data_IF_798224698667
#
_entry.id   IF_798224698667
#
_cell.length_a   1.000
_cell.length_b   1.000
_cell.length_c   1.000
_cell.angle_alpha   90.00
_cell.angle_beta   90.00
_cell.angle_gamma   90.00
#
_symmetry.space_group_name_H-M   'P 1'
#
loop_
_entity.id
_entity.type
_entity.pdbx_description
1 polymer ?
#
# COMPACT_ATOMS: atom_id res chain seq x y z
N UNK A 1 9.72 23.93 13.65
CA UNK A 1 10.29 22.89 13.40
C UNK A 1 9.39 22.36 13.17
N UNK A 2 10.10 21.68 13.04
CA UNK A 2 9.18 20.97 13.12
C UNK A 2 9.14 19.96 13.22
N UNK A 3 9.05 19.34 13.73
CA UNK A 3 8.96 18.80 13.27
C UNK A 3 8.79 17.74 13.32
N UNK A 4 7.96 18.03 13.64
CA UNK A 4 7.60 17.37 13.50
C UNK A 4 6.95 16.33 14.18
N UNK A 5 5.86 16.18 14.57
CA UNK A 5 5.78 15.26 14.30
C UNK A 5 5.59 14.20 12.93
N UNK A 6 5.78 14.13 12.76
CA UNK A 6 5.58 12.80 11.69
C UNK A 6 4.48 11.69 11.74
N UNK A 7 4.44 11.24 13.31
CA UNK A 7 3.38 10.83 13.41
C UNK A 7 2.32 11.23 13.17
N UNK A 8 1.11 12.72 13.23
CA UNK A 8 0.39 13.24 13.21
C UNK A 8 0.33 13.45 11.94
N UNK A 9 1.44 13.76 11.03
CA UNK A 9 1.09 13.86 9.50
C UNK A 9 0.90 12.75 9.13
N UNK A 10 1.30 11.40 9.06
CA UNK A 10 0.39 9.77 8.38
C UNK A 10 -0.28 10.32 9.07
N UNK A 11 -0.98 10.03 10.10
CA UNK A 11 -2.42 9.96 10.30
C UNK A 11 -3.28 11.06 9.90
N UNK A 12 -2.91 12.33 9.21
CA UNK A 12 -4.10 12.73 8.72
C UNK A 12 -3.72 12.50 7.24
N UNK A 13 -2.76 12.31 6.97
CA UNK A 13 -2.46 12.22 5.05
C UNK A 13 -3.55 11.25 5.01
N UNK A 14 -3.90 11.39 3.32
CA UNK A 14 -4.62 10.44 2.47
C UNK A 14 -4.39 8.85 2.42
N UNK A 15 -5.62 8.66 2.46
CA UNK A 15 -5.39 7.17 2.93
C UNK A 15 -6.23 6.83 1.40
N UNK A 16 -5.45 5.42 0.64
CA UNK A 16 -6.22 4.49 -0.45
C UNK A 16 -6.87 3.56 -0.01
N UNK A 17 -7.85 3.45 -0.60
CA UNK A 17 -8.50 1.71 -0.34
C UNK A 17 -7.70 0.92 -1.47
N UNK A 18 -7.82 -0.84 -1.16
CA UNK A 18 -6.99 -1.50 -2.31
C UNK A 18 -7.91 -1.10 -3.86
N UNK A 19 -9.14 -0.70 -4.00
CA UNK A 19 -9.69 -0.47 -5.28
C UNK A 19 -9.52 0.54 -5.81
N UNK A 20 -8.96 1.94 -5.26
CA UNK A 20 -8.29 2.76 -5.43
C UNK A 20 -7.13 2.80 -6.17
N UNK A 21 -6.17 1.91 -5.66
CA UNK A 21 -4.74 1.58 -5.67
C UNK A 21 -5.11 1.01 -7.33
N UNK A 22 -5.87 0.06 -6.68
CA UNK A 22 -6.27 -1.28 -8.36
C UNK A 22 -6.26 -0.09 -9.52
N UNK A 23 -7.16 0.49 -9.16
CA UNK A 23 -7.49 1.60 -10.89
C UNK A 23 -6.77 2.50 -10.89
N UNK A 24 -5.98 2.96 -9.78
CA UNK A 24 -4.71 4.11 -10.23
C UNK A 24 -3.85 3.16 -11.07
N UNK A 25 -3.13 1.82 -10.50
CA UNK A 25 -1.95 1.44 -10.82
C UNK A 25 -2.54 0.46 -11.81
N UNK A 26 -3.62 0.64 -12.46
CA UNK A 26 -3.87 -0.81 -13.33
C UNK A 26 -3.36 -2.02 -12.81
N UNK A 27 -3.68 -2.29 -11.84
CA UNK A 27 -3.61 -3.75 -11.69
C UNK A 27 -5.00 -4.21 -10.65
N UNK A 28 -4.90 -5.18 -10.48
CA UNK A 28 -5.86 -6.10 -10.08
C UNK A 28 -5.94 -6.02 -8.53
N UNK A 29 -7.21 -6.02 -7.68
CA UNK A 29 -7.40 -5.81 -6.54
C UNK A 29 -6.29 -6.97 -5.59
N UNK A 30 -6.37 -8.21 -6.51
CA UNK A 30 -5.62 -9.37 -5.79
C UNK A 30 -4.21 -8.93 -5.30
N UNK A 31 -3.63 -8.47 -6.28
CA UNK A 31 -2.18 -8.14 -7.00
C UNK A 31 -1.84 -7.19 -5.34
N UNK A 32 -3.04 -6.09 -5.68
CA UNK A 32 -2.40 -4.74 -4.86
C UNK A 32 -2.73 -5.83 -3.20
N UNK A 33 -3.62 -6.58 -2.52
CA UNK A 33 -4.03 -6.53 -1.63
C UNK A 33 -2.35 -7.52 -0.84
N UNK A 34 -1.97 -8.30 -1.75
CA UNK A 34 -0.93 -8.93 -1.67
C UNK A 34 0.52 -8.17 -1.29
N UNK A 35 0.30 -7.52 -1.92
CA UNK A 35 1.41 -6.60 -2.49
C UNK A 35 1.87 -5.51 -0.85
N UNK A 36 0.23 -5.20 -0.38
CA UNK A 36 0.42 -4.60 0.90
C UNK A 36 -0.44 -5.23 1.96
N UNK A 37 -0.24 -6.12 2.23
CA UNK A 37 -0.76 -6.83 3.54
C UNK A 37 0.26 -6.70 4.31
N UNK A 38 1.45 -6.85 4.27
CA UNK A 38 2.40 -7.23 5.02
C UNK A 38 3.48 -5.71 5.15
N UNK A 39 2.86 -4.85 4.36
CA UNK A 39 3.84 -3.97 4.77
C UNK A 39 3.60 -2.89 5.32
N UNK A 40 4.92 -2.34 6.31
CA UNK A 40 4.84 -1.97 7.32
C UNK A 40 4.06 -0.19 6.93
N UNK A 41 3.68 0.14 7.66
CA UNK A 41 2.34 1.43 8.34
C UNK A 41 1.21 1.19 7.38
N UNK A 42 0.75 0.28 6.79
CA UNK A 42 -1.00 -0.04 6.62
C UNK A 42 -1.83 -0.49 7.45
N UNK A 43 -2.39 0.30 7.49
CA UNK A 43 -3.83 -0.02 8.39
C UNK A 43 -4.76 -1.10 7.82
N UNK A 44 -4.93 -2.11 8.87
CA UNK A 44 -5.39 -2.85 9.08
C UNK A 44 -6.61 -3.19 10.01
N UNK A 45 -8.09 -3.26 9.22
CA UNK A 45 -9.14 -3.17 10.31
C UNK A 45 -9.73 -4.86 9.19
N UNK A 46 -10.27 -5.14 11.12
CA UNK A 46 -10.26 -6.79 10.82
C UNK A 46 -11.85 -6.79 11.49
N UNK A 47 -13.30 -7.20 11.04
CA UNK A 47 -14.38 -7.16 11.69
C UNK A 47 -14.70 -8.81 11.78
N UNK A 48 -15.09 -8.97 13.01
CA UNK A 48 -15.12 -10.08 13.18
C UNK A 48 -16.80 -10.54 13.27
N UNK A 49 -17.62 -11.40 12.77
CA UNK A 49 -19.01 -11.54 13.13
C UNK A 49 -18.98 -13.28 13.20
N UNK A 50 -19.46 -13.83 14.38
CA UNK A 50 -19.55 -15.04 15.03
C UNK A 50 -20.18 -15.99 13.47
N UNK A 51 -20.21 -16.74 12.82
CA UNK A 51 -20.32 -17.37 11.82
C UNK A 51 -20.71 -16.68 10.33
N UNK A 52 -19.30 -15.76 10.25
CA UNK A 52 -18.98 -15.31 9.47
C UNK A 52 -17.41 -14.85 8.95
N UNK A 53 -17.09 -14.71 7.65
CA UNK A 53 -15.59 -14.81 7.13
C UNK A 53 -15.43 -13.20 8.04
N UNK A 54 -14.28 -13.81 8.53
CA UNK A 54 -13.27 -12.40 8.77
C UNK A 54 -12.73 -11.38 7.56
N UNK A 55 -13.02 -10.14 7.41
CA UNK A 55 -12.73 -9.06 6.75
C UNK A 55 -11.84 -8.29 7.07
N UNK A 56 -10.80 -8.46 6.30
CA UNK A 56 -10.01 -7.36 6.05
C UNK A 56 -9.98 -6.30 5.34
N UNK A 57 -10.01 -4.82 5.46
CA UNK A 57 -9.84 -3.77 5.00
C UNK A 57 -8.56 -3.19 5.00
N UNK A 58 -7.99 -3.28 4.06
CA UNK A 58 -6.65 -2.12 4.16
C UNK A 58 -7.15 -0.52 3.90
N UNK A 59 -6.28 0.28 4.60
CA UNK A 59 -6.23 1.55 3.98
C UNK A 59 -5.04 2.24 3.86
N UNK A 60 -4.21 2.23 3.08
CA UNK A 60 -3.15 2.80 2.94
C UNK A 60 -2.95 3.68 2.40
N UNK A 61 -1.62 4.28 3.64
CA UNK A 61 -1.60 5.85 3.52
C UNK A 61 -0.76 6.34 2.36
N UNK A 62 -0.80 7.52 2.15
CA UNK A 62 -0.22 7.82 0.94
C UNK A 62 1.23 7.85 0.50
N UNK A 63 1.67 7.99 1.80
CA UNK A 63 3.47 7.95 1.89
C UNK A 63 4.16 6.20 1.47
N UNK A 64 2.95 5.38 2.29
CA UNK A 64 3.47 4.07 2.49
C UNK A 64 3.20 3.57 0.53
N UNK A 65 2.05 4.21 -0.46
CA UNK A 65 1.74 3.79 -1.60
C UNK A 65 3.21 4.18 -2.33
N UNK A 66 3.83 5.59 -1.65
CA UNK A 66 4.86 5.95 -2.25
C UNK A 66 6.08 5.41 -2.71
N UNK A 67 6.23 4.97 -1.03
CA UNK A 67 7.51 3.67 -1.06
C UNK A 67 6.99 2.93 -1.64
N UNK A 68 6.25 2.04 -2.10
CA UNK A 68 6.33 0.80 -2.11
C UNK A 68 6.07 0.88 -3.55
N UNK A 69 5.49 2.06 -4.31
CA UNK A 69 5.72 2.07 -5.86
C UNK A 69 7.08 2.77 -6.24
N UNK A 70 7.94 3.11 -5.72
CA UNK A 70 9.40 3.57 -5.56
C UNK A 70 9.42 2.05 -5.80
N UNK A 71 9.60 1.40 -4.60
CA UNK A 71 10.93 0.17 -5.14
C UNK A 71 10.69 -0.83 -5.93
N UNK A 72 9.01 -0.83 -6.35
CA UNK A 72 8.56 -1.64 -7.83
C UNK A 72 9.24 -0.58 -8.86
N UNK A 73 9.24 0.48 -9.12
CA UNK A 73 9.92 0.79 -10.29
C UNK A 73 11.35 1.01 -9.99
N UNK A 74 12.04 1.36 -8.99
CA UNK A 74 13.38 0.59 -9.24
C UNK A 74 13.75 -0.88 -9.21
N UNK A 75 12.90 -1.47 -9.09
CA UNK A 75 13.03 -3.39 -9.06
C UNK A 75 12.81 -3.28 -10.43
N UNK A 76 11.95 -2.92 -11.52
CA UNK A 76 11.46 -2.82 -12.94
C UNK A 76 12.42 -2.28 -13.33
N UNK A 77 13.57 -1.32 -12.87
CA UNK A 77 14.52 -0.57 -13.85
C UNK A 77 15.68 -1.14 -13.98
N UNK A 78 15.80 -2.13 -12.49
CA UNK A 78 16.88 -2.78 -12.60
C UNK A 78 16.92 -4.16 -13.47
N UNK A 79 15.51 -4.58 -13.50
CA UNK A 79 15.50 -5.60 -14.21
C UNK A 79 15.60 -5.58 -15.56
N UNK A 80 15.64 -4.54 -16.27
CA UNK A 80 15.11 -3.95 -17.67
C UNK A 80 16.68 -4.13 -17.95
N UNK A 81 17.66 -3.44 -17.22
CA UNK A 81 18.60 -3.20 -17.25
C UNK A 81 19.63 -4.33 -16.99
N UNK A 82 19.37 -5.69 -16.49
CA UNK A 82 19.76 -6.67 -16.53
C UNK A 82 19.53 -7.45 -17.41
N UNK A 83 18.40 -7.14 -18.28
CA UNK A 83 18.39 -8.29 -19.51
C UNK A 83 18.68 -7.60 -20.62
N UNK A 84 19.17 -6.25 -20.76
CA UNK A 84 19.81 -5.83 -21.82
C UNK A 84 20.86 -6.67 -22.73
N UNK A 85 20.44 -6.89 -23.50
CA UNK A 85 21.51 -7.82 -24.64
C UNK A 85 22.63 -6.51 -25.26
#
# INVERSE_FOLDING_TARGET
MHESTTISEITFERHFSVEELSALWGMSDDFIRRLFLHEPGVVIFCRHRPGRRVYRTLRIPESVALRVHERMRASDERRAGGRRR
#
